data_IF_780837252982
#
_entry.id   IF_780837252982
#
_cell.length_a   1.000
_cell.length_b   1.000
_cell.length_c   1.000
_cell.angle_alpha   90.00
_cell.angle_beta   90.00
_cell.angle_gamma   90.00
#
_symmetry.space_group_name_H-M   'P 1'
#
loop_
_entity.id
_entity.type
_entity.pdbx_description
1 polymer ?
#
# COMPACT_ATOMS: atom_id res chain seq x y z
N UNK A 1 -18.18 -19.74 -13.27
CA UNK A 1 -16.57 -20.25 -13.04
C UNK A 1 -16.06 -19.43 -11.89
N UNK A 2 -14.90 -19.72 -11.17
CA UNK A 2 -14.33 -19.43 -10.65
C UNK A 2 -13.10 -18.16 -11.15
N UNK A 3 -13.32 -17.87 -12.27
CA UNK A 3 -12.76 -16.74 -13.19
C UNK A 3 -12.99 -15.34 -12.95
N UNK A 4 -14.55 -15.48 -12.67
CA UNK A 4 -14.76 -14.12 -12.41
C UNK A 4 -14.77 -13.82 -11.05
N UNK A 5 -14.36 -14.14 -10.32
CA UNK A 5 -13.74 -13.59 -8.83
C UNK A 5 -15.28 -13.36 -8.52
N UNK A 6 -16.19 -14.04 -8.65
CA UNK A 6 -17.77 -13.52 -7.79
C UNK A 6 -17.60 -13.45 -6.80
N UNK A 7 -17.96 -12.45 -5.64
CA UNK A 7 -18.08 -12.43 -3.91
C UNK A 7 -18.83 -13.90 -3.89
N UNK A 8 -18.39 -14.76 -3.05
CA UNK A 8 -19.43 -15.42 -2.12
C UNK A 8 -19.07 -14.76 -0.48
N UNK A 9 -20.69 -14.52 -0.18
CA UNK A 9 -20.05 -14.50 1.53
C UNK A 9 -20.17 -15.17 2.15
N UNK A 10 -20.47 -16.01 2.09
CA UNK A 10 -19.61 -17.37 3.11
C UNK A 10 -18.38 -18.26 2.69
N UNK A 11 -17.82 -17.30 1.30
CA UNK A 11 -16.38 -17.94 1.21
C UNK A 11 -15.03 -16.86 1.97
N UNK A 12 -14.68 -17.94 2.33
CA UNK A 12 -13.21 -17.02 3.74
C UNK A 12 -12.07 -17.01 2.32
N UNK A 13 -11.88 -16.12 1.88
CA UNK A 13 -10.63 -15.94 0.93
C UNK A 13 -9.10 -16.61 2.44
N UNK A 14 -8.62 -17.58 1.73
CA UNK A 14 -7.30 -17.29 2.55
C UNK A 14 -6.15 -16.09 2.17
N UNK A 15 -5.86 -16.21 3.00
CA UNK A 15 -4.61 -15.09 3.58
C UNK A 15 -3.62 -15.46 2.96
N UNK A 16 -3.30 -14.31 1.66
CA UNK A 16 -2.72 -14.80 0.34
C UNK A 16 -1.66 -13.64 0.02
N UNK A 17 -1.82 -12.78 1.49
CA UNK A 17 -0.82 -11.66 1.43
C UNK A 17 0.67 -12.25 1.87
N UNK A 18 1.81 -12.17 1.02
CA UNK A 18 2.99 -12.85 1.49
C UNK A 18 2.83 -14.56 0.96
N UNK A 19 1.69 -15.10 0.82
CA UNK A 19 1.25 -16.46 0.49
C UNK A 19 2.54 -17.29 -0.72
N UNK A 20 3.70 -17.60 -0.84
CA UNK A 20 4.81 -17.62 -1.88
C UNK A 20 3.91 -18.46 -3.00
N UNK A 21 3.05 -19.51 -2.29
CA UNK A 21 2.65 -20.57 -3.39
C UNK A 21 2.05 -19.84 -4.95
N UNK A 22 1.26 -18.81 -4.00
CA UNK A 22 0.32 -17.77 -5.25
C UNK A 22 1.58 -16.81 -5.59
N UNK A 23 1.98 -15.98 -4.84
CA UNK A 23 2.60 -14.51 -4.74
C UNK A 23 4.05 -14.78 -5.90
N UNK A 24 4.36 -16.32 -5.39
CA UNK A 24 5.96 -16.20 -6.05
C UNK A 24 5.75 -17.48 -7.39
N UNK A 25 4.07 -17.38 -7.63
CA UNK A 25 3.91 -18.06 -8.97
C UNK A 25 5.06 -17.49 -10.11
N UNK A 26 5.50 -18.34 -10.96
CA UNK A 26 6.15 -17.63 -12.50
C UNK A 26 5.17 -16.83 -13.35
N UNK A 27 3.88 -17.54 -13.39
CA UNK A 27 2.93 -15.89 -14.04
C UNK A 27 2.68 -14.74 -12.84
N UNK A 28 2.98 -14.83 -11.51
CA UNK A 28 2.40 -14.02 -11.14
C UNK A 28 3.85 -12.89 -11.29
N UNK A 29 4.78 -13.39 -10.82
CA UNK A 29 5.97 -12.85 -10.91
C UNK A 29 6.43 -12.40 -11.94
N UNK A 30 5.96 -12.69 -13.20
CA UNK A 30 6.12 -12.70 -14.69
C UNK A 30 5.51 -11.27 -14.63
N UNK A 31 4.04 -11.08 -13.62
CA UNK A 31 3.72 -9.44 -13.90
C UNK A 31 4.32 -8.51 -12.94
N UNK A 32 4.49 -8.82 -11.68
CA UNK A 32 4.76 -8.31 -10.23
C UNK A 32 6.36 -7.89 -10.44
N UNK A 33 7.27 -8.63 -11.54
CA UNK A 33 8.62 -8.27 -11.72
C UNK A 33 9.11 -8.26 -12.78
N UNK A 34 8.10 -8.23 -13.83
CA UNK A 34 8.53 -7.92 -15.25
C UNK A 34 9.31 -6.68 -15.79
N UNK A 35 10.26 -7.13 -16.59
CA UNK A 35 11.20 -6.22 -17.60
C UNK A 35 10.82 -4.79 -17.58
N UNK A 36 9.67 -4.81 -17.61
CA UNK A 36 9.36 -3.16 -18.25
C UNK A 36 9.11 -2.43 -17.09
N UNK A 37 8.81 -2.95 -15.52
CA UNK A 37 8.71 -2.25 -14.38
C UNK A 37 10.49 -1.89 -13.71
N UNK A 38 11.23 -3.09 -14.38
CA UNK A 38 12.40 -2.89 -14.12
C UNK A 38 13.45 -1.67 -14.53
N UNK A 39 12.93 -1.80 -16.09
CA UNK A 39 13.12 -0.79 -16.77
C UNK A 39 13.38 0.69 -16.25
N UNK A 40 11.58 0.46 -16.13
CA UNK A 40 10.92 2.09 -15.96
C UNK A 40 11.94 2.61 -14.40
N UNK A 41 12.19 1.70 -13.47
CA UNK A 41 12.41 1.88 -12.27
C UNK A 41 14.15 2.51 -12.30
N UNK A 42 14.55 1.50 -13.33
CA UNK A 42 16.41 1.79 -13.79
C UNK A 42 16.42 3.22 -14.18
N UNK A 43 15.42 3.50 -14.53
CA UNK A 43 15.52 5.01 -15.48
C UNK A 43 15.17 6.46 -14.58
N UNK A 44 14.23 5.47 -13.57
CA UNK A 44 13.77 6.63 -12.33
C UNK A 44 14.95 6.90 -11.75
N UNK A 45 15.79 5.93 -11.37
CA UNK A 45 16.61 6.05 -10.04
C UNK A 45 18.48 6.55 -10.98
N UNK A 46 18.11 6.02 -11.68
CA UNK A 46 19.65 6.53 -12.42
C UNK A 46 20.69 5.54 -12.22
N UNK A 47 20.13 3.86 -11.79
CA UNK A 47 20.92 2.70 -11.40
C UNK A 47 19.86 1.40 -11.37
N UNK A 48 20.43 0.49 -11.09
CA UNK A 48 20.15 -0.59 -10.45
C UNK A 48 18.84 -0.45 -9.78
N UNK A 49 17.88 -1.12 -9.86
CA UNK A 49 16.15 -1.01 -9.41
C UNK A 49 16.52 -2.92 -7.90
N UNK A 50 15.73 -2.75 -7.50
CA UNK A 50 15.33 -4.24 -6.56
C UNK A 50 13.80 -3.89 -6.03
N UNK A 51 13.17 -4.75 -6.30
CA UNK A 51 12.19 -4.88 -4.91
C UNK A 51 12.15 -5.64 -3.94
N UNK A 52 11.18 -5.87 -3.08
CA UNK A 52 11.18 -6.65 -1.81
C UNK A 52 11.31 -8.21 -2.36
N UNK A 53 10.73 -8.91 -1.75
CA UNK A 53 10.92 -10.42 -1.64
C UNK A 53 8.94 -10.66 -1.21
N UNK A 54 8.86 -9.76 -0.42
CA UNK A 54 7.34 -9.61 -0.08
C UNK A 54 6.68 -9.30 -0.46
N UNK A 55 5.71 -9.84 -1.08
CA UNK A 55 4.11 -9.30 -2.39
C UNK A 55 3.03 -9.38 -1.53
N UNK A 56 2.44 -7.81 -1.70
CA UNK A 56 1.25 -7.23 -1.20
C UNK A 56 0.13 -7.78 -2.32
N UNK A 57 -0.14 -9.13 -2.37
CA UNK A 57 -1.47 -9.81 -3.23
C UNK A 57 -2.61 -8.93 -1.83
N UNK A 58 -3.69 -8.49 -2.43
CA UNK A 58 -4.74 -8.19 -1.93
C UNK A 58 -5.92 -8.83 -2.93
N UNK A 59 -6.87 -8.73 -2.15
CA UNK A 59 -8.11 -9.45 -2.20
C UNK A 59 -9.07 -7.99 -1.36
N UNK A 60 -9.90 -7.35 -2.12
CA UNK A 60 -11.05 -6.43 -1.73
C UNK A 60 -12.01 -6.86 -2.31
N UNK A 61 -13.14 -7.35 -0.78
CA UNK A 61 -14.22 -7.46 -1.27
C UNK A 61 -15.12 -6.55 -1.21
N UNK A 62 -16.45 -7.07 -1.83
CA UNK A 62 -17.66 -5.96 -1.62
C UNK A 62 -18.00 -4.87 -0.82
N UNK A 63 -18.18 -3.60 -0.58
CA UNK A 63 -18.41 -3.08 0.81
C UNK A 63 -17.40 -2.88 1.64
N UNK A 64 -15.59 -2.70 0.92
CA UNK A 64 -15.07 -2.62 1.57
C UNK A 64 -13.91 -1.36 1.33
N UNK A 65 -13.09 -0.56 1.87
CA UNK A 65 -12.31 0.38 1.37
C UNK A 65 -10.94 -0.24 2.29
N UNK A 66 -10.20 0.34 1.90
CA UNK A 66 -8.74 0.50 2.62
C UNK A 66 -9.34 2.01 3.39
N UNK A 67 -8.42 2.22 4.46
CA UNK A 67 -8.32 3.43 5.49
C UNK A 67 -7.01 4.52 4.39
N UNK A 68 -6.94 5.46 4.77
CA UNK A 68 -6.32 6.68 3.93
C UNK A 68 -5.05 6.45 5.17
N UNK A 69 -3.70 6.20 4.82
CA UNK A 69 -2.45 5.93 4.96
C UNK A 69 -1.28 6.36 4.14
N UNK A 70 -0.37 6.72 4.78
CA UNK A 70 1.29 6.48 4.10
C UNK A 70 1.99 5.03 4.34
N UNK A 71 2.20 4.56 2.74
CA UNK A 71 3.22 3.28 3.05
C UNK A 71 4.03 3.16 4.24
N UNK A 72 4.71 4.98 4.53
CA UNK A 72 5.88 4.52 4.97
C UNK A 72 6.12 3.97 6.55
N UNK A 73 4.65 4.05 7.08
CA UNK A 73 4.71 3.80 8.24
C UNK A 73 4.46 1.92 8.22
N UNK A 74 5.01 1.39 7.00
CA UNK A 74 4.39 -0.23 7.37
C UNK A 74 6.02 -0.46 7.08
N UNK A 75 6.71 0.08 6.20
CA UNK A 75 7.80 -0.30 5.31
C UNK A 75 8.45 1.32 5.54
N UNK A 76 9.29 1.69 6.35
CA UNK A 76 10.32 2.96 6.58
C UNK A 76 11.53 2.54 7.04
N UNK A 77 11.75 1.32 7.51
CA UNK A 77 13.11 1.03 8.07
C UNK A 77 14.54 1.15 6.53
N UNK A 78 14.22 1.20 5.41
CA UNK A 78 15.13 1.40 4.31
C UNK A 78 15.34 2.70 4.04
N UNK A 79 15.51 2.32 2.11
CA UNK A 79 15.29 3.06 1.30
C UNK A 79 14.29 4.48 1.89
N UNK A 80 14.50 5.76 1.38
CA UNK A 80 13.87 6.91 1.06
C UNK A 80 13.56 7.28 0.05
N UNK A 81 13.94 6.37 -1.27
CA UNK A 81 13.56 6.84 -2.35
C UNK A 81 12.59 5.58 -2.65
N UNK A 82 12.14 4.52 -2.01
CA UNK A 82 11.10 3.51 -1.73
C UNK A 82 9.94 4.06 -2.35
N UNK A 83 9.55 3.49 -3.18
CA UNK A 83 8.22 3.30 -4.01
C UNK A 83 6.81 2.31 -4.33
N UNK A 84 5.78 2.85 -4.00
CA UNK A 84 5.05 2.36 -4.30
C UNK A 84 4.24 1.74 -5.35
N UNK A 85 4.60 0.53 -6.05
CA UNK A 85 4.19 0.32 -7.57
C UNK A 85 2.92 -0.57 -7.18
N UNK A 86 1.61 0.07 -7.43
CA UNK A 86 0.41 -0.96 -7.29
C UNK A 86 -0.26 -1.36 -8.78
N UNK A 87 -0.59 -2.79 -8.85
CA UNK A 87 -0.80 -3.34 -9.95
C UNK A 87 -2.09 -4.24 -9.90
N UNK A 88 -3.65 -3.68 -10.55
CA UNK A 88 -4.53 -4.67 -10.90
C UNK A 88 -4.06 -5.97 -11.30
N UNK A 89 -4.85 -6.88 -11.32
CA UNK A 89 -4.83 -8.30 -11.92
C UNK A 89 -6.39 -8.13 -12.70
N UNK A 90 -6.32 -7.39 -13.54
CA UNK A 90 -7.42 -7.73 -14.46
C UNK A 90 -8.19 -5.69 -14.44
N UNK A 91 -9.10 -6.11 -15.10
CA UNK A 91 -10.10 -4.68 -15.06
C UNK A 91 -10.35 -4.24 -13.69
N UNK A 92 -10.50 -2.94 -13.24
CA UNK A 92 -10.49 -2.53 -12.27
C UNK A 92 -11.62 -0.75 -12.07
N UNK A 93 -12.71 -0.85 -12.68
CA UNK A 93 -13.37 0.72 -12.87
C UNK A 93 -13.62 1.07 -11.07
N UNK A 94 -14.08 2.18 -11.35
CA UNK A 94 -13.58 3.11 -9.94
C UNK A 94 -14.82 1.82 -9.23
N UNK A 95 -15.96 1.72 -9.41
CA UNK A 95 -16.63 1.06 -8.50
C UNK A 95 -16.52 -0.27 -7.77
N UNK A 96 -15.64 -0.85 -8.45
CA UNK A 96 -14.73 -2.11 -8.58
C UNK A 96 -13.10 -2.24 -6.66
N UNK A 97 -13.57 -0.93 -6.57
CA UNK A 97 -12.44 -0.35 -5.50
C UNK A 97 -11.10 -0.18 -5.77
N UNK A 98 -10.61 1.11 -6.85
CA UNK A 98 -9.68 1.28 -7.35
C UNK A 98 -8.89 1.98 -6.01
N UNK A 99 -7.41 2.42 -6.53
CA UNK A 99 -6.55 3.84 -5.75
C UNK A 99 -7.11 5.03 -6.24
N UNK A 100 -7.39 5.99 -4.32
CA UNK A 100 -7.83 6.90 -4.58
C UNK A 100 -6.79 7.78 -4.07
N UNK A 101 -5.75 8.55 -4.85
CA UNK A 101 -4.83 9.17 -4.33
C UNK A 101 -4.50 10.81 -4.15
N UNK A 102 -4.62 11.28 -2.73
CA UNK A 102 -4.22 13.02 -2.27
C UNK A 102 -3.28 13.24 -3.35
N UNK A 103 -3.65 14.10 -4.22
CA UNK A 103 -2.43 14.77 -4.95
C UNK A 103 -1.89 16.05 -4.16
N UNK A 104 -0.40 15.46 -4.33
CA UNK A 104 0.59 16.30 -4.15
C UNK A 104 0.74 16.60 -2.34
N UNK A 105 0.10 15.58 -1.52
CA UNK A 105 0.43 14.77 -0.54
C UNK A 105 2.01 14.65 0.76
N UNK A 106 2.56 14.46 -0.88
CA UNK A 106 4.04 14.00 -0.75
C UNK A 106 4.83 15.58 -0.27
N UNK A 107 4.72 16.47 -0.68
CA UNK A 107 5.24 17.51 -0.68
C UNK A 107 4.24 18.66 -0.84
N UNK A 108 2.62 18.78 -0.47
CA UNK A 108 1.95 20.33 0.21
C UNK A 108 2.41 20.43 1.67
N UNK A 109 2.57 22.12 1.92
CA UNK A 109 3.15 22.29 3.45
C UNK A 109 2.14 22.39 4.11
N UNK A 110 0.93 22.16 3.68
CA UNK A 110 -0.27 21.55 4.70
C UNK A 110 -0.02 20.53 5.23
N UNK A 111 0.10 19.98 4.07
CA UNK A 111 0.78 18.12 4.81
C UNK A 111 2.04 18.09 5.54
N UNK A 112 2.92 18.84 5.70
CA UNK A 112 3.95 18.59 6.35
C UNK A 112 4.47 18.03 7.86
N UNK A 113 3.48 18.70 8.98
CA UNK A 113 2.74 18.25 10.29
C UNK A 113 2.52 16.87 10.16
N UNK A 114 1.63 16.15 9.24
CA UNK A 114 1.13 14.36 8.80
C UNK A 114 2.71 14.15 8.60
N UNK A 115 3.02 14.31 8.16
CA UNK A 115 4.47 13.60 7.35
C UNK A 115 5.69 13.59 8.06
N UNK A 116 5.58 14.54 9.21
CA UNK A 116 6.94 14.69 11.10
C UNK A 116 6.03 14.43 11.62
N UNK A 117 4.61 13.65 12.00
CA UNK A 117 4.45 13.31 13.06
C UNK A 117 3.97 11.50 12.68
N UNK A 118 2.70 11.49 12.11
CA UNK A 118 2.46 10.19 11.45
C UNK A 118 3.12 9.70 10.19
N UNK A 119 3.93 10.50 9.86
CA UNK A 119 4.70 9.16 9.03
C UNK A 119 6.02 9.58 9.23
N UNK A 120 6.39 9.57 10.36
CA UNK A 120 7.30 9.26 11.12
C UNK A 120 7.13 8.00 12.27
N UNK A 121 6.00 7.44 12.27
CA UNK A 121 5.84 6.51 12.70
C UNK A 121 5.96 5.09 12.35
N UNK A 122 6.54 4.01 13.22
CA UNK A 122 6.57 2.41 13.17
C UNK A 122 5.39 1.68 13.92
N UNK A 123 4.24 0.90 12.79
CA UNK A 123 3.24 0.20 13.26
C UNK A 123 3.91 -0.76 14.21
N UNK A 124 4.90 -1.57 13.88
CA UNK A 124 5.09 -2.44 14.53
C UNK A 124 5.78 -2.23 15.93
N UNK A 125 6.71 -1.05 15.85
CA UNK A 125 7.29 -0.48 17.14
C UNK A 125 6.63 0.71 18.13
N UNK A 126 5.50 1.17 17.61
CA UNK A 126 4.73 2.45 18.28
C UNK A 126 3.50 1.77 18.37
N UNK A 127 3.05 0.60 17.71
CA UNK A 127 1.82 0.05 18.41
C UNK A 127 0.88 0.80 17.55
N UNK A 128 0.42 2.70 16.93
CA UNK A 128 -0.18 3.20 16.47
C UNK A 128 -1.25 2.26 15.47
N UNK A 129 -2.04 3.04 15.50
CA UNK A 129 -3.04 2.21 13.91
C UNK A 129 -2.27 3.22 12.69
N UNK A 130 -2.66 1.96 11.33
CA UNK A 130 -1.29 1.92 10.65
C UNK A 130 -2.13 3.04 9.53
N UNK A 131 -3.02 3.70 9.56
CA UNK A 131 -4.10 4.43 9.21
C UNK A 131 -4.13 5.89 9.66
N UNK A 132 -4.21 6.91 8.60
CA UNK A 132 -4.04 8.11 9.72
C UNK A 132 -5.83 9.00 9.85
N UNK A 133 -6.91 8.23 9.24
CA UNK A 133 -7.99 8.49 9.16
C UNK A 133 -9.01 7.34 8.52
N UNK A 134 -10.33 8.08 8.72
CA UNK A 134 -11.28 7.05 8.22
C UNK A 134 -12.22 7.69 7.11
N UNK A 135 -11.68 9.05 7.27
CA UNK A 135 -13.18 9.98 5.99
C UNK A 135 -11.86 11.00 5.05
N UNK A 136 -11.59 10.19 4.14
CA UNK A 136 -11.19 10.99 3.23
C UNK A 136 -11.42 12.13 3.03
N UNK A 137 -12.72 12.81 2.67
CA UNK A 137 -13.16 14.17 2.22
C UNK A 137 -13.04 15.25 3.80
N UNK A 138 -12.70 14.73 4.77
CA UNK A 138 -12.55 15.39 6.40
C UNK A 138 -11.14 15.67 6.29
N UNK A 139 -9.85 14.80 5.93
CA UNK A 139 -9.01 14.92 5.56
C UNK A 139 -8.65 16.16 4.39
N UNK A 140 -9.35 16.16 3.35
CA UNK A 140 -9.02 17.23 2.44
C UNK A 140 -9.65 18.84 2.73
N UNK A 141 -10.53 18.50 3.62
CA UNK A 141 -11.05 19.94 4.50
C UNK A 141 -10.35 20.47 5.26
N UNK A 142 -9.52 19.45 5.87
CA UNK A 142 -8.82 19.99 7.37
C UNK A 142 -7.23 20.90 6.92
N UNK A 143 -7.18 19.76 5.84
CA UNK A 143 -5.47 20.03 5.20
C UNK A 143 -5.33 20.50 3.75
N UNK A 144 -6.12 20.52 2.94
CA UNK A 144 -6.58 20.75 1.41
C UNK A 144 -6.20 19.67 0.58
N UNK A 145 -5.82 19.91 -0.41
CA UNK A 145 -5.72 19.25 -1.71
C UNK A 145 -6.71 18.49 -2.03
N UNK A 146 -6.57 17.64 -3.20
CA UNK A 146 -7.62 17.09 -4.02
C UNK A 146 -7.60 15.63 -3.68
N UNK A 147 -8.75 14.26 -3.71
CA UNK A 147 -8.34 13.03 -4.05
C UNK A 147 -8.68 12.66 -5.46
N UNK A 148 -7.81 11.98 -6.04
CA UNK A 148 -8.07 11.71 -7.48
C UNK A 148 -8.08 10.51 -7.70
N UNK A 149 -9.17 9.47 -8.45
CA UNK A 149 -8.92 8.15 -8.69
C UNK A 149 -9.39 7.91 -10.40
N UNK A 150 -9.30 6.99 -11.18
CA UNK A 150 -9.52 6.50 -12.27
C UNK A 150 -9.91 5.28 -12.33
N UNK A 151 -10.45 4.89 -13.53
CA UNK A 151 -10.26 3.48 -13.66
C UNK A 151 -9.38 3.10 -14.54
N UNK A 152 -8.74 1.63 -14.15
CA UNK A 152 -7.77 0.92 -14.37
C UNK A 152 -8.21 -0.35 -15.23
N UNK A 153 -7.18 -0.08 -16.15
CA UNK A 153 -7.38 -1.46 -17.23
C UNK A 153 -5.96 -2.84 -17.14
N UNK A 154 -6.21 -4.35 -17.44
CA UNK A 154 -5.10 -4.64 -17.01
C UNK A 154 -3.84 -4.49 -18.09
N UNK A 155 -2.69 -4.19 -16.78
CA UNK A 155 -1.61 -3.84 -17.20
C UNK A 155 -1.26 -2.47 -17.32
N UNK A 156 -2.00 -1.73 -16.73
CA UNK A 156 -1.97 -0.12 -16.17
C UNK A 156 -1.34 -0.44 -14.37
N UNK A 157 -0.56 0.51 -14.48
CA UNK A 157 0.22 0.79 -12.79
C UNK A 157 -0.52 2.74 -12.31
N UNK A 158 -0.05 2.29 -11.18
CA UNK A 158 0.00 3.39 -10.49
C UNK A 158 1.45 3.53 -9.73
N UNK A 159 2.25 4.73 -9.60
CA UNK A 159 3.55 4.46 -8.88
C UNK A 159 3.28 5.71 -7.98
N UNK A 160 3.62 5.85 -6.73
CA UNK A 160 3.71 7.01 -5.78
C UNK A 160 4.73 6.68 -4.51
N UNK A 161 5.51 7.97 -3.82
CA UNK A 161 6.13 7.98 -2.83
C UNK A 161 5.63 6.78 -1.78
N UNK A 162 6.48 6.79 -0.87
CA UNK A 162 6.09 6.39 0.52
C UNK A 162 4.96 7.47 1.82
N UNK A 163 5.25 8.55 0.96
CA UNK A 163 4.82 9.94 1.61
C UNK A 163 3.46 10.40 1.09
N UNK A 164 3.24 9.80 0.02
CA UNK A 164 1.62 9.79 -0.54
C UNK A 164 0.38 9.11 -0.19
N UNK A 165 -0.44 10.40 0.92
CA UNK A 165 -2.05 9.94 0.97
C UNK A 165 -2.32 9.31 0.32
N UNK A 166 -2.91 7.98 0.40
CA UNK A 166 -4.00 7.20 -0.57
C UNK A 166 -4.72 6.23 0.33
N UNK A 167 -6.11 5.72 -0.56
CA UNK A 167 -6.65 5.31 -0.15
C UNK A 167 -7.46 3.91 -1.25
N UNK A 168 -8.32 3.00 -0.92
CA UNK A 168 -9.52 2.89 -2.27
C UNK A 168 -10.80 3.56 -2.00
N UNK A 169 -11.29 3.63 -3.35
CA UNK A 169 -12.67 3.84 -2.99
C UNK A 169 -13.26 2.23 -2.63
N UNK A 170 -14.91 2.76 -2.04
CA UNK A 170 -15.69 1.46 -1.50
C UNK A 170 -15.69 0.51 -2.71
N UNK A 171 -15.38 -0.70 -2.56
CA UNK A 171 -16.00 -1.94 -3.69
C UNK A 171 -16.95 -1.99 -3.82
N UNK A 172 -18.27 -1.68 -4.68
CA UNK A 172 -19.64 -1.23 -4.49
C UNK A 172 -20.17 -2.65 -5.71
N UNK A 173 -18.86 -3.04 -6.23
CA UNK A 173 -19.33 -4.53 -7.09
C UNK A 173 -19.98 -5.32 -6.68
N UNK A 174 -20.07 -6.70 -7.02
CA UNK A 174 -20.43 -8.17 -6.61
C UNK A 174 -18.92 -9.06 -6.99
N UNK A 175 -18.32 -8.39 -7.51
CA UNK A 175 -16.44 -9.32 -7.42
C UNK A 175 -15.55 -8.34 -6.23
N UNK A 176 -14.58 -9.55 -6.16
CA UNK A 176 -13.11 -9.01 -5.15
C UNK A 176 -12.61 -8.26 -6.36
N UNK A 177 -11.96 -7.32 -6.41
CA UNK A 177 -10.96 -6.82 -6.60
C UNK A 177 -9.42 -7.32 -6.32
N UNK A 178 -8.90 -7.24 -7.31
CA UNK A 178 -7.12 -8.58 -7.25
C UNK A 178 -6.61 -7.17 -7.38
N UNK A 179 -5.70 -7.25 -6.65
CA UNK A 179 -4.33 -6.32 -6.94
C UNK A 179 -3.29 -6.41 -5.82
N UNK A 180 -2.00 -6.27 -6.70
CA UNK A 180 -1.04 -6.67 -6.00
C UNK A 180 -0.05 -5.12 -5.65
N UNK A 181 0.51 -5.22 -4.52
CA UNK A 181 1.28 -3.40 -4.10
C UNK A 181 3.02 -4.51 -4.27
N UNK A 182 3.67 -3.74 -5.03
CA UNK A 182 4.96 -3.74 -5.22
C UNK A 182 6.09 -3.04 -4.57
N UNK A 183 7.09 -2.92 -4.44
CA UNK A 183 8.05 -2.04 -3.97
C UNK A 183 9.07 -1.26 -4.57
N UNK A 184 9.56 -0.58 -4.98
CA UNK A 184 10.81 -0.62 -5.65
C UNK A 184 11.52 1.07 -5.13
N UNK A 185 13.09 -0.13 -4.74
CA UNK A 185 14.07 0.99 -4.51
C UNK A 185 15.43 1.07 -5.23
N UNK A 186 16.17 1.84 -5.50
CA UNK A 186 17.34 1.27 -5.84
C UNK A 186 18.17 0.43 -5.07
N UNK A 187 19.10 -0.27 -5.39
CA UNK A 187 19.47 -1.86 -5.06
C UNK A 187 20.72 -1.40 -4.27
N UNK A 188 21.26 -0.15 -4.39
CA UNK A 188 22.66 0.27 -3.70
C UNK A 188 21.94 0.73 -2.40
N UNK A 189 20.91 0.93 -1.62
CA UNK A 189 19.99 1.71 -0.60
C UNK A 189 20.00 0.53 0.41
N UNK A 190 20.01 1.14 1.56
CA UNK A 190 19.70 -0.14 2.71
C UNK A 190 18.10 -0.31 2.74
N UNK A 191 17.88 -1.50 2.81
CA UNK A 191 16.42 -2.52 2.76
C UNK A 191 16.06 -2.53 4.14
N UNK A 192 14.53 -2.08 4.14
CA UNK A 192 13.91 -2.65 5.51
C UNK A 192 13.91 -4.52 5.50
N UNK A 193 14.61 -5.01 6.46
CA UNK A 193 14.85 -6.20 6.76
C UNK A 193 13.44 -7.10 6.68
N UNK A 194 12.53 -6.12 7.33
CA UNK A 194 11.19 -7.14 7.40
C UNK A 194 10.59 -8.22 6.33
N UNK A 195 10.93 -6.98 5.36
CA UNK A 195 10.43 -7.84 3.75
C UNK A 195 11.26 -8.38 2.52
N UNK A 196 13.01 -8.76 3.21
CA UNK A 196 13.34 -9.97 2.04
C UNK A 196 14.19 -10.85 2.69
N UNK A 197 14.30 -11.84 1.93
CA UNK A 197 14.79 -13.13 2.60
C UNK A 197 13.80 -13.78 1.69
N UNK A 198 14.16 -15.49 2.06
CA UNK A 198 13.48 -16.59 1.69
C UNK A 198 11.92 -16.31 2.64
N UNK A 199 12.15 -16.04 3.58
CA UNK A 199 10.96 -16.04 4.81
C UNK A 199 11.36 -14.87 5.44
N UNK A 200 10.22 -13.48 5.20
CA UNK A 200 11.06 -12.44 5.45
C UNK A 200 10.26 -12.10 6.64
N UNK A 201 10.45 -11.76 7.78
CA UNK A 201 10.12 -11.25 9.20
C UNK A 201 8.48 -10.81 8.68
N UNK A 202 8.10 -9.72 7.95
CA UNK A 202 7.13 -9.57 7.99
C UNK A 202 6.84 -8.61 9.20
N UNK A 203 5.40 -7.89 9.42
CA UNK A 203 5.44 -7.47 10.65
C UNK A 203 5.14 -8.69 11.70
N UNK A 204 6.21 -7.24 12.71
CA UNK A 204 6.41 -8.21 13.74
C UNK A 204 6.20 -7.44 15.32
N UNK A 205 5.31 -7.91 16.34
CA UNK A 205 5.58 -6.68 17.19
C UNK A 205 6.73 -7.02 18.34
N UNK A 206 7.06 -5.80 18.14
CA UNK A 206 9.23 -6.16 18.41
C UNK A 206 8.79 -6.03 20.17
N UNK A 207 7.94 -5.27 21.04
CA UNK A 207 7.66 -5.43 22.16
C UNK A 207 5.84 -5.51 22.38
N UNK A 208 5.98 -6.61 22.72
CA UNK A 208 4.83 -7.93 23.30
C UNK A 208 3.74 -6.92 24.65
N UNK A 209 4.74 -5.95 25.49
CA UNK A 209 4.46 -5.46 26.91
C UNK A 209 3.72 -3.92 26.10
N UNK A 210 3.58 -3.08 25.08
CA UNK A 210 3.25 -2.41 24.63
C UNK A 210 2.15 -2.62 23.89
N UNK A 211 0.87 -1.63 24.96
CA UNK A 211 -0.85 -1.62 24.49
C UNK A 211 -0.79 -1.27 23.21
N UNK A 212 -1.58 -1.63 22.26
CA UNK A 212 -1.97 -0.61 21.33
C UNK A 212 -2.86 0.48 21.63
N UNK A 213 -2.16 1.49 20.35
CA UNK A 213 -2.71 2.89 20.82
C UNK A 213 -3.77 2.79 20.26
N UNK A 214 -4.83 3.38 20.60
CA UNK A 214 -6.08 4.00 20.08
C UNK A 214 -6.29 4.97 19.07
N UNK A 215 -7.13 5.34 18.14
CA UNK A 215 -6.72 5.77 17.34
C UNK A 215 -7.16 7.25 17.62
N UNK A 216 -7.61 7.52 18.42
CA UNK A 216 -7.91 8.98 19.18
C UNK A 216 -6.50 9.23 19.96
N UNK A 217 -5.95 8.47 20.93
CA UNK A 217 -4.93 8.32 21.51
C UNK A 217 -3.47 9.24 20.35
N UNK A 218 -3.59 8.22 19.16
CA UNK A 218 -2.71 8.07 18.61
C UNK A 218 -2.90 9.13 17.71
N UNK A 219 -4.10 9.96 17.40
CA UNK A 219 -4.05 11.57 16.66
C UNK A 219 -4.04 12.92 17.79
N UNK A 220 -3.95 12.51 19.39
CA UNK A 220 -3.00 13.10 20.05
C UNK A 220 -1.78 13.60 20.02
N UNK A 221 -1.15 12.17 19.91
CA UNK A 221 0.41 12.37 19.78
C UNK A 221 0.93 13.17 18.49
N UNK A 222 0.40 12.69 17.59
CA UNK A 222 0.43 13.10 16.27
C UNK A 222 -0.09 14.95 16.24
N UNK A 223 -0.58 15.36 16.80
CA UNK A 223 -1.03 16.76 17.13
C UNK A 223 -2.07 17.35 15.69
N UNK A 224 -3.10 16.47 15.30
CA UNK A 224 -3.65 16.75 14.16
C UNK A 224 -5.40 16.23 14.34
#
# INVERSE_FOLDING_TARGET
DLIDAVYNPDGRPSRIMGEKAVTHHPDVLGVLEGKELFNFFQGLFDQPARTFDYKWLRMMPPGRAAGPHFDVVYMGRGSQRLHTCWIPFGDVPVEKGTLAILVGSHNLPSFNKVRQTYGQTDVDQDRTPGHFGTDPLAISEQFGGAWKTADFEAGDVIIFTMYTLHTSTRNMSDQWRVSCDVRFQPETDSVDNRWVGENPLAHSIQDQSKKPVTFDEARKIWGV
#
